data_IF_767456360716
#
_entry.id   IF_767456360716
#
_cell.length_a   1.000
_cell.length_b   1.000
_cell.length_c   1.000
_cell.angle_alpha   90.00
_cell.angle_beta   90.00
_cell.angle_gamma   90.00
#
_symmetry.space_group_name_H-M   'P 1'
#
loop_
_entity.id
_entity.type
_entity.pdbx_description
1 polymer ?
#
# COMPACT_ATOMS: atom_id res chain seq x y z
N UNK A 1 -9.29 17.40 6.05
CA UNK A 1 -9.27 16.63 7.81
C UNK A 1 -8.99 15.16 6.87
N UNK A 2 -7.88 14.52 8.25
CA UNK A 2 -8.01 12.58 8.18
C UNK A 2 -8.68 11.94 9.15
N UNK A 3 -9.36 11.45 8.51
CA UNK A 3 -10.05 10.51 9.55
C UNK A 3 -9.79 8.82 9.41
N UNK A 4 -10.28 7.78 9.64
CA UNK A 4 -10.40 6.20 9.49
C UNK A 4 -11.42 6.46 8.39
N UNK A 5 -11.73 5.63 7.42
CA UNK A 5 -12.38 5.16 6.55
C UNK A 5 -14.12 4.39 7.33
N UNK A 6 -15.40 4.90 6.79
CA UNK A 6 -16.70 4.39 7.30
C UNK A 6 -17.33 3.65 6.06
N UNK A 7 -18.55 2.91 6.30
CA UNK A 7 -19.02 2.20 5.26
C UNK A 7 -19.08 3.15 4.31
N UNK A 8 -19.84 3.88 4.56
CA UNK A 8 -20.33 4.93 3.49
C UNK A 8 -19.11 5.98 2.68
N UNK A 9 -17.89 5.98 3.04
CA UNK A 9 -16.99 6.39 2.00
C UNK A 9 -15.97 5.47 0.97
N UNK A 10 -16.80 4.41 0.91
CA UNK A 10 -16.22 3.12 -0.12
C UNK A 10 -16.66 3.37 -1.24
N UNK A 11 -17.53 3.72 -1.41
CA UNK A 11 -17.72 4.34 -3.00
C UNK A 11 -17.15 5.35 -3.53
N UNK A 12 -16.58 6.42 -2.98
CA UNK A 12 -16.06 7.33 -3.48
C UNK A 12 -14.31 6.93 -3.44
N UNK A 13 -14.02 6.01 -2.26
CA UNK A 13 -12.74 5.67 -2.15
C UNK A 13 -12.46 4.95 -3.24
N UNK A 14 -13.14 4.00 -3.90
CA UNK A 14 -13.20 3.03 -5.16
C UNK A 14 -13.11 4.13 -6.42
N UNK A 15 -13.96 4.74 -6.33
CA UNK A 15 -13.72 6.06 -7.46
C UNK A 15 -12.61 6.64 -7.22
N UNK A 16 -11.61 7.00 -6.63
CA UNK A 16 -10.51 7.43 -6.33
C UNK A 16 -9.16 6.44 -7.13
N UNK A 17 -9.16 5.53 -6.15
CA UNK A 17 -8.51 4.42 -6.58
C UNK A 17 -8.49 4.07 -7.56
N UNK A 18 -9.70 3.67 -8.57
CA UNK A 18 -9.91 3.25 -10.00
C UNK A 18 -9.76 4.30 -10.98
N UNK A 19 -9.51 5.33 -10.90
CA UNK A 19 -9.16 6.36 -11.44
C UNK A 19 -7.67 6.31 -11.96
N UNK A 20 -6.74 5.99 -10.50
CA UNK A 20 -5.49 5.70 -10.87
C UNK A 20 -5.40 4.12 -11.57
N UNK A 21 -6.19 3.46 -11.41
CA UNK A 21 -6.21 2.18 -11.79
C UNK A 21 -6.13 2.10 -13.41
N UNK A 22 -6.80 2.86 -13.64
CA UNK A 22 -7.74 3.14 -15.26
C UNK A 22 -6.05 4.03 -15.68
N UNK A 23 -5.13 4.17 -15.41
CA UNK A 23 -4.03 4.95 -16.12
C UNK A 23 -3.03 3.87 -15.49
N UNK A 24 -2.75 2.52 -15.26
CA UNK A 24 -1.99 1.38 -14.97
C UNK A 24 -1.12 2.06 -13.44
N UNK A 25 -1.60 2.81 -12.51
CA UNK A 25 -0.26 3.42 -11.61
C UNK A 25 -0.52 2.56 -10.36
N UNK A 26 -1.63 1.20 -10.52
CA UNK A 26 -1.94 0.63 -9.21
C UNK A 26 -3.69 -0.05 -9.64
N UNK A 27 -3.84 -1.33 -8.78
CA UNK A 27 -4.75 -2.02 -8.93
C UNK A 27 -5.68 -1.73 -8.70
N UNK A 28 -7.03 -2.40 -9.59
CA UNK A 28 -8.18 -1.75 -9.20
C UNK A 28 -8.29 -2.54 -7.98
N UNK A 29 -9.31 -2.11 -7.41
CA UNK A 29 -10.44 -2.32 -6.04
C UNK A 29 -11.81 -2.63 -6.49
N UNK A 30 -12.03 -3.72 -6.37
CA UNK A 30 -13.60 -4.39 -5.97
C UNK A 30 -14.52 -3.43 -4.77
N UNK A 31 -15.28 -3.19 -4.69
CA UNK A 31 -16.27 -2.97 -3.42
C UNK A 31 -15.95 -3.94 -2.11
N UNK A 32 -16.19 -4.90 -2.47
CA UNK A 32 -16.15 -6.71 -1.71
C UNK A 32 -14.44 -6.20 -0.91
N UNK A 33 -13.15 -6.37 -1.75
CA UNK A 33 -12.27 -5.62 -0.91
C UNK A 33 -12.66 -4.51 -0.59
N UNK A 34 -12.57 -3.69 -0.73
CA UNK A 34 -12.75 -2.21 -0.14
C UNK A 34 -13.61 -2.64 1.20
N UNK A 35 -14.42 -3.02 1.51
CA UNK A 35 -15.30 -3.41 2.59
C UNK A 35 -14.63 -4.13 3.23
N UNK A 36 -14.12 -5.31 2.82
CA UNK A 36 -13.42 -6.46 3.45
C UNK A 36 -12.41 -5.91 4.69
N UNK A 37 -11.40 -4.94 3.79
CA UNK A 37 -10.38 -4.33 4.16
C UNK A 37 -10.60 -2.81 5.05
N UNK A 38 -11.89 -2.54 4.91
CA UNK A 38 -12.41 -0.94 5.74
C UNK A 38 -11.38 -0.32 7.01
N UNK A 39 -11.27 -1.13 7.75
CA UNK A 39 -11.03 -1.16 8.88
C UNK A 39 -9.23 -0.27 8.68
N UNK A 40 -8.53 -0.90 7.43
CA UNK A 40 -6.95 -0.56 7.19
C UNK A 40 -7.24 0.66 6.65
N UNK A 41 -8.00 1.30 6.30
CA UNK A 41 -8.16 2.85 5.39
C UNK A 41 -8.34 3.96 6.61
N UNK A 42 -7.21 5.35 5.71
CA UNK A 42 -7.96 6.28 6.28
C UNK A 42 -8.34 7.31 5.25
N UNK A 43 -9.17 8.02 4.76
CA UNK A 43 -9.92 9.03 4.02
C UNK A 43 -9.17 10.49 4.73
N UNK A 44 -8.79 11.44 3.19
CA UNK A 44 -8.82 12.67 3.56
C UNK A 44 -9.62 13.45 3.09
N UNK A 45 -10.56 14.29 4.00
CA UNK A 45 -12.20 14.63 3.58
C UNK A 45 -11.89 16.39 3.44
N UNK A 46 -11.79 17.01 3.03
CA UNK A 46 -12.51 18.66 2.77
C UNK A 46 -13.75 18.58 2.41
N UNK A 47 -14.48 19.85 3.26
CA UNK A 47 -15.85 20.25 2.96
C UNK A 47 -16.93 19.13 2.97
N UNK A 48 -16.51 18.17 3.21
CA UNK A 48 -17.89 16.93 3.24
C UNK A 48 -17.02 16.11 2.06
N UNK A 49 -16.09 16.30 1.33
CA UNK A 49 -15.87 15.10 0.07
C UNK A 49 -14.52 14.91 0.32
N UNK A 50 -14.67 13.53 0.39
CA UNK A 50 -13.46 12.54 -0.09
C UNK A 50 -12.33 12.64 -1.18
N UNK A 51 -11.37 13.29 -0.91
CA UNK A 51 -10.39 13.88 -2.11
C UNK A 51 -8.92 13.16 -2.44
N UNK A 52 -9.22 11.59 -1.27
CA UNK A 52 -8.12 11.24 -0.98
C UNK A 52 -8.48 10.02 -0.35
N UNK A 53 -7.82 8.70 -0.44
CA UNK A 53 -7.40 7.64 0.74
C UNK A 53 -6.24 7.31 0.42
N UNK A 54 -5.99 6.12 1.74
CA UNK A 54 -4.82 5.39 1.67
C UNK A 54 -4.93 3.85 2.51
N UNK A 55 -4.57 2.89 2.33
CA UNK A 55 -4.39 1.85 3.25
C UNK A 55 -2.90 1.27 4.32
N UNK A 56 -3.44 1.32 4.88
CA UNK A 56 -1.92 0.48 5.98
C UNK A 56 -2.13 -1.00 6.14
N UNK A 57 -1.89 -2.06 5.75
CA UNK A 57 -1.72 -3.81 5.55
C UNK A 57 -0.73 -3.95 6.07
N UNK A 58 -1.49 -4.53 7.50
CA UNK A 58 -0.26 -5.15 8.17
C UNK A 58 0.27 -6.81 7.60
N UNK A 59 1.53 -6.69 7.34
CA UNK A 59 1.99 -7.79 6.57
C UNK A 59 2.89 -8.49 7.22
N UNK A 60 3.81 -8.42 8.27
CA UNK A 60 4.23 -9.19 9.61
C UNK A 60 4.24 -8.33 10.93
N UNK A 61 4.46 -8.96 12.20
CA UNK A 61 4.76 -8.34 13.29
C UNK A 61 6.12 -6.87 13.11
N UNK A 62 6.68 -7.29 12.41
CA UNK A 62 7.38 -6.02 12.16
C UNK A 62 7.36 -5.32 10.79
N UNK A 63 5.98 -5.27 10.03
CA UNK A 63 5.95 -4.58 8.42
C UNK A 63 4.87 -4.40 7.94
N UNK A 64 4.42 -3.06 7.83
CA UNK A 64 3.12 -3.15 7.30
C UNK A 64 3.57 -2.98 5.91
N UNK A 65 2.84 -2.53 5.17
CA UNK A 65 2.57 -2.01 3.23
C UNK A 65 1.41 -0.73 3.64
N UNK A 66 2.17 0.64 2.95
CA UNK A 66 1.53 1.49 2.63
C UNK A 66 0.93 1.05 1.22
N UNK A 67 -0.59 0.84 0.96
CA UNK A 67 -1.25 0.27 -0.15
C UNK A 67 -2.45 1.70 -0.62
N UNK A 68 -2.83 1.23 -2.14
CA UNK A 68 -3.88 2.42 -2.70
C UNK A 68 -4.09 3.57 -2.28
N UNK A 69 -2.72 4.64 -2.28
CA UNK A 69 -2.35 5.68 -2.19
C UNK A 69 -2.88 6.48 -3.08
N UNK A 70 -4.09 7.13 -3.03
CA UNK A 70 -4.81 7.71 -4.09
C UNK A 70 -5.21 9.05 -3.65
N UNK A 71 -5.33 9.87 -4.54
CA UNK A 71 -5.39 11.90 -4.68
C UNK A 71 -6.25 11.87 -5.54
N UNK A 72 -7.25 12.41 -5.42
CA UNK A 72 -8.49 13.12 -6.34
C UNK A 72 -7.37 13.83 -7.33
N UNK A 73 -7.66 13.97 -8.52
CA UNK A 73 -6.33 14.82 -9.70
C UNK A 73 -6.99 16.09 -9.39
N UNK A 74 -8.09 16.77 -9.03
CA UNK A 74 -8.49 18.34 -8.67
C UNK A 74 -7.45 18.82 -7.46
N UNK A 75 -7.24 17.58 -6.48
CA UNK A 75 -6.12 17.67 -4.95
C UNK A 75 -4.72 17.37 -4.96
N UNK A 76 -4.39 17.20 -6.54
CA UNK A 76 -3.22 17.07 -6.42
C UNK A 76 -1.96 18.14 -6.45
N UNK A 77 -0.49 18.18 -5.81
CA UNK A 77 0.07 19.60 -5.37
C UNK A 77 -0.23 19.94 -4.15
N UNK A 78 -1.38 19.58 -3.13
CA UNK A 78 -2.06 20.07 -1.94
C UNK A 78 -1.38 19.56 -0.72
N UNK A 79 -0.63 18.66 -1.00
CA UNK A 79 -0.19 18.06 0.04
C UNK A 79 -1.20 16.94 0.83
N UNK A 80 -1.80 16.56 0.17
CA UNK A 80 -2.82 15.65 0.70
C UNK A 80 -1.93 14.31 0.49
N UNK A 81 -1.71 13.69 -0.30
CA UNK A 81 -0.80 12.26 -0.22
C UNK A 81 0.09 12.00 0.95
N UNK A 82 0.86 13.28 1.15
CA UNK A 82 2.08 13.40 2.16
C UNK A 82 1.16 13.81 3.20
N UNK A 83 0.42 14.15 3.91
CA UNK A 83 -0.77 13.71 4.90
C UNK A 83 -1.04 12.41 5.33
N UNK A 84 -1.52 11.82 4.35
CA UNK A 84 -1.80 10.25 3.99
C UNK A 84 -1.16 9.53 4.52
N UNK A 85 0.55 9.76 3.89
CA UNK A 85 1.34 8.73 3.91
C UNK A 85 2.09 8.91 5.50
N UNK A 86 1.66 10.37 6.33
CA UNK A 86 1.76 10.21 7.65
C UNK A 86 1.29 9.74 8.67
N UNK A 87 0.04 9.64 8.60
CA UNK A 87 -1.22 9.07 8.94
C UNK A 87 -0.74 7.33 8.82
N UNK A 88 -0.18 6.63 7.91
CA UNK A 88 0.27 5.83 7.99
C UNK A 88 1.31 5.23 8.73
N UNK A 89 2.58 6.57 8.73
CA UNK A 89 3.69 6.31 9.74
C UNK A 89 2.83 6.18 11.39
N UNK A 90 2.42 7.10 11.47
CA UNK A 90 1.55 7.74 12.98
C UNK A 90 0.63 6.05 13.37
N UNK A 91 0.44 5.89 12.42
CA UNK A 91 -0.40 4.31 12.74
C UNK A 91 0.52 2.98 12.78
N UNK A 92 1.40 2.98 11.71
CA UNK A 92 2.34 1.67 11.82
C UNK A 92 3.12 1.98 13.90
N UNK A 93 3.36 3.38 14.13
CA UNK A 93 3.92 3.83 15.42
C UNK A 93 2.93 3.17 16.82
N UNK A 94 1.53 3.11 16.12
CA UNK A 94 0.37 3.11 17.48
C UNK A 94 0.44 1.68 17.45
N UNK A 95 0.69 0.27 16.09
CA UNK A 95 0.41 -0.44 16.43
C UNK A 95 1.87 -1.79 16.85
N UNK A 96 3.06 -0.71 16.91
CA UNK A 96 4.27 -1.18 17.11
C UNK A 96 4.78 -1.91 16.28
N UNK A 97 4.45 -1.29 14.97
CA UNK A 97 5.02 -1.99 13.53
C UNK A 97 6.62 -0.93 13.09
N UNK A 98 7.72 -1.57 13.09
CA UNK A 98 8.74 -0.78 13.22
C UNK A 98 9.19 -0.54 11.21
N UNK A 99 8.94 -1.44 10.59
CA UNK A 99 9.13 -0.99 9.22
C UNK A 99 7.60 -0.89 8.42
N UNK A 100 7.72 0.51 7.60
CA UNK A 100 6.69 0.44 6.66
C UNK A 100 7.13 0.28 5.00
N UNK A 101 6.52 -0.48 4.03
CA UNK A 101 6.98 -0.33 2.70
C UNK A 101 5.67 -0.06 1.85
N UNK A 102 6.57 0.15 1.02
CA UNK A 102 5.62 0.53 -0.41
C UNK A 102 5.99 -0.39 -1.67
N UNK A 103 4.97 -0.83 -2.32
CA UNK A 103 5.44 -0.83 -3.90
C UNK A 103 4.95 0.22 -4.86
N UNK A 104 5.57 0.87 -5.67
CA UNK A 104 5.19 2.26 -6.10
C UNK A 104 6.20 2.69 -7.23
N UNK A 105 5.54 3.67 -8.09
CA UNK A 105 6.25 4.67 -9.31
C UNK A 105 6.62 5.93 -8.79
N UNK A 106 6.31 6.35 -7.41
CA UNK A 106 6.68 7.73 -7.07
C UNK A 106 7.80 7.32 -6.39
N UNK A 107 8.64 7.02 -6.97
CA UNK A 107 10.18 6.92 -5.88
C UNK A 107 9.99 8.42 -5.11
N UNK A 108 10.61 9.31 -5.94
CA UNK A 108 10.93 10.82 -5.73
C UNK A 108 9.91 11.50 -4.13
N UNK A 109 8.87 11.00 -4.09
CA UNK A 109 7.65 11.26 -3.21
C UNK A 109 8.23 10.42 -1.99
N UNK A 110 8.49 8.98 -2.24
CA UNK A 110 8.35 8.14 -1.14
C UNK A 110 9.92 8.61 -0.01
N UNK A 111 10.69 8.74 -1.13
CA UNK A 111 12.18 9.44 -0.61
C UNK A 111 12.15 10.51 -0.39
N UNK A 112 11.26 11.58 -0.11
CA UNK A 112 11.07 12.92 0.80
C UNK A 112 10.28 12.59 2.01
N UNK A 113 9.66 11.17 2.04
CA UNK A 113 9.27 10.90 3.16
C UNK A 113 10.22 9.29 4.09
N UNK A 114 11.46 9.90 4.04
CA UNK A 114 12.35 9.02 4.37
C UNK A 114 11.92 7.49 4.30
N UNK A 115 11.49 7.35 3.01
CA UNK A 115 11.97 5.45 2.45
C UNK A 115 12.58 5.38 1.39
N UNK A 116 13.21 4.24 1.56
CA UNK A 116 14.55 4.24 1.07
C UNK A 116 14.30 3.17 -0.20
N UNK A 117 15.10 2.53 -1.22
CA UNK A 117 14.44 1.55 -2.02
C UNK A 117 15.49 0.31 -1.63
N UNK A 118 15.00 -0.27 -1.91
CA UNK A 118 15.09 -1.77 -1.36
C UNK A 118 15.22 -2.61 -2.59
N UNK A 119 15.89 -4.06 -2.50
CA UNK A 119 16.00 -5.20 -3.44
C UNK A 119 14.18 -6.08 -3.15
N UNK A 120 14.13 -6.08 -4.05
CA UNK A 120 12.50 -6.88 -4.28
C UNK A 120 12.68 -8.08 -3.43
N UNK A 121 13.20 -8.80 -3.44
CA UNK A 121 13.98 -10.41 -2.81
C UNK A 121 14.12 -9.98 -1.01
N UNK A 122 14.20 -9.16 -0.80
CA UNK A 122 14.61 -8.57 0.89
C UNK A 122 12.82 -8.65 1.57
N UNK A 123 11.95 -8.78 0.57
CA UNK A 123 10.78 -8.61 1.01
C UNK A 123 9.87 -9.98 1.26
N UNK A 124 9.16 -10.21 1.99
CA UNK A 124 8.78 -11.23 2.56
C UNK A 124 7.61 -11.81 1.23
N UNK A 125 7.64 -13.50 0.69
CA UNK A 125 6.43 -13.48 -0.03
C UNK A 125 5.12 -12.97 0.16
N UNK A 126 4.65 -12.94 1.23
CA UNK A 126 3.60 -12.52 1.48
C UNK A 126 3.02 -11.32 0.95
N UNK A 127 4.72 -10.34 0.46
CA UNK A 127 3.89 -9.05 -0.29
C UNK A 127 3.21 -9.49 -1.38
N UNK A 128 3.55 -10.57 -1.65
CA UNK A 128 3.70 -10.95 -3.67
C UNK A 128 2.09 -11.32 -3.80
N UNK A 129 1.27 -11.21 -2.84
CA UNK A 129 -0.15 -12.22 -2.98
C UNK A 129 -0.83 -11.19 -3.83
N UNK A 130 -0.85 -10.43 -3.65
CA UNK A 130 -1.44 -9.52 -4.66
C UNK A 130 -1.33 -9.12 -6.21
N UNK A 131 0.12 -9.56 -6.16
CA UNK A 131 0.92 -9.61 -7.48
C UNK A 131 0.26 -10.58 -8.63
N UNK A 132 -0.14 -11.93 -7.93
CA UNK A 132 0.15 -12.72 -8.65
C UNK A 132 -1.52 -12.44 -9.54
N UNK A 133 -2.63 -11.01 -8.96
CA UNK A 133 -3.50 -11.20 -9.63
C UNK A 133 -3.25 -9.66 -10.54
N UNK A 134 -1.55 -9.12 -10.66
CA UNK A 134 -1.77 -7.75 -11.55
C UNK A 134 -1.26 -8.38 -12.89
N UNK A 135 -1.72 -7.99 -14.12
CA UNK A 135 -1.51 -7.98 -15.27
C UNK A 135 0.16 -8.09 -15.65
N UNK A 136 0.74 -7.08 -14.78
CA UNK A 136 2.14 -6.88 -14.75
C UNK A 136 2.96 -7.59 -13.57
N UNK A 137 2.24 -8.79 -13.35
CA UNK A 137 3.08 -9.59 -12.61
C UNK A 137 4.94 -9.99 -13.33
N UNK A 138 4.86 -10.62 -14.65
CA UNK A 138 6.07 -11.00 -15.09
C UNK A 138 7.21 -9.48 -15.33
N UNK A 139 6.72 -8.83 -15.46
CA UNK A 139 7.38 -7.40 -16.20
C UNK A 139 6.98 -6.35 -14.89
N UNK A 140 7.32 -6.60 -13.79
CA UNK A 140 6.78 -5.51 -12.50
C UNK A 140 8.16 -4.66 -12.53
N UNK A 141 7.46 -3.23 -13.04
CA UNK A 141 8.48 -1.76 -12.69
C UNK A 141 8.37 -1.24 -11.63
N UNK A 142 7.59 -1.72 -10.51
CA UNK A 142 7.35 -1.00 -9.41
C UNK A 142 8.27 -1.01 -8.82
N UNK A 143 8.49 0.09 -7.79
CA UNK A 143 9.92 -0.15 -6.88
C UNK A 143 9.76 -0.15 -5.37
N UNK A 144 10.58 -1.05 -4.72
CA UNK A 144 9.97 -1.37 -3.76
C UNK A 144 11.05 -0.12 -2.70
N UNK A 145 9.91 0.10 -1.35
CA UNK A 145 10.92 0.86 -0.40
C UNK A 145 10.35 0.74 0.82
N UNK A 146 10.84 1.00 1.35
CA UNK A 146 11.19 0.76 3.36
C UNK A 146 11.12 1.79 3.80
N UNK A 147 10.44 2.37 4.84
CA UNK A 147 10.93 3.30 6.12
C UNK A 147 11.18 2.62 7.15
N UNK A 148 12.16 2.15 7.96
CA UNK A 148 12.21 2.26 9.34
C UNK A 148 12.06 3.51 9.96
N UNK A 149 11.27 3.14 11.21
CA UNK A 149 10.79 3.62 12.19
C UNK A 149 11.53 3.61 13.45
N UNK A 150 12.85 4.17 13.68
CA UNK A 150 14.17 3.90 14.49
C UNK A 150 12.99 4.19 16.72
N UNK A 151 12.50 4.79 16.43
CA UNK A 151 11.86 4.80 17.36
C UNK A 151 10.96 3.90 18.26
N UNK A 152 10.57 2.87 17.10
CA UNK A 152 9.94 1.92 17.78
C UNK A 152 10.88 0.46 17.38
N UNK A 153 10.80 -0.04 19.28
CA UNK A 153 11.77 -0.94 19.35
C UNK A 153 11.22 -2.04 18.37
N UNK A 154 12.24 -2.97 18.07
CA UNK A 154 12.76 -3.98 17.42
C UNK A 154 11.36 -5.14 18.16
N UNK A 155 10.41 -5.76 17.78
CA UNK A 155 9.76 -6.73 17.93
C UNK A 155 10.66 -7.80 17.98
N UNK A 156 9.86 -8.61 19.46
CA UNK A 156 10.62 -9.54 20.12
C UNK A 156 9.95 -11.09 19.50
N UNK A 157 8.97 -11.11 18.68
CA UNK A 157 8.47 -12.02 17.82
C UNK A 157 8.93 -12.10 16.43
N UNK A 158 8.81 -12.99 15.90
CA UNK A 158 9.75 -13.65 14.60
C UNK A 158 9.54 -12.85 13.34
N UNK A 159 10.83 -12.10 13.12
CA UNK A 159 11.01 -11.01 12.02
C UNK A 159 10.34 -11.74 10.26
N UNK A 160 9.94 -11.04 9.55
CA UNK A 160 9.06 -11.90 8.75
C UNK A 160 10.54 -12.41 7.88
N UNK A 161 10.06 -13.79 7.38
CA UNK A 161 11.41 -14.04 6.39
C UNK A 161 11.35 -13.98 5.10
N UNK A 162 12.69 -13.34 4.29
CA UNK A 162 12.89 -12.54 3.15
C UNK A 162 12.04 -13.77 2.09
N UNK A 163 11.80 -13.45 0.89
CA UNK A 163 11.70 -14.23 -0.13
C UNK A 163 12.71 -15.10 -0.56
N UNK A 164 12.84 -16.56 -0.43
CA UNK A 164 13.70 -17.60 -0.59
C UNK A 164 14.14 -17.17 -2.23
N UNK A 165 15.75 -17.15 -2.18
CA UNK A 165 16.11 -17.22 -3.62
C UNK A 165 15.59 -17.97 -4.43
N UNK A 166 15.81 -18.16 -6.00
CA UNK A 166 14.96 -18.63 -6.65
C UNK A 166 13.48 -19.35 -6.61
N UNK A 167 12.65 -18.74 -5.50
CA UNK A 167 11.10 -19.07 -5.93
C UNK A 167 10.80 -17.93 -7.11
N UNK A 168 10.19 -17.98 -8.24
CA UNK A 168 9.89 -17.81 -8.76
C UNK A 168 8.30 -16.90 -8.18
N UNK A 169 8.14 -15.90 -8.31
CA UNK A 169 6.55 -15.55 -8.08
C UNK A 169 5.73 -15.89 -8.79
N UNK A 170 4.79 -16.55 -8.08
CA UNK A 170 4.25 -17.60 -9.02
C UNK A 170 2.92 -17.07 -9.74
N UNK A 171 3.53 -17.44 -10.97
CA UNK A 171 3.09 -16.83 -12.33
C UNK A 171 1.66 -17.93 -12.35
N UNK A 172 0.08 -17.39 -12.78
CA UNK A 172 -0.68 -18.32 -13.02
C UNK A 172 -0.62 -19.10 -13.97
N UNK A 173 -0.16 -20.31 -13.58
CA UNK A 173 -0.44 -21.50 -14.68
C UNK A 173 -1.62 -21.55 -15.36
N UNK A 174 -1.74 -20.87 -16.05
CA UNK A 174 -3.27 -21.50 -17.70
C UNK A 174 -3.34 -22.44 -17.06
N UNK A 175 -4.56 -22.83 -16.44
CA UNK A 175 -5.36 -23.88 -16.62
C UNK A 175 -5.78 -24.18 -18.09
N UNK A 176 -4.75 -25.01 -18.63
CA UNK A 176 -5.62 -25.21 -19.98
C UNK A 176 -6.76 -26.32 -19.80
N UNK A 177 -7.73 -25.53 -20.64
CA UNK A 177 -9.13 -26.26 -20.47
C UNK A 177 -8.86 -27.74 -21.42
N UNK A 178 -8.95 -28.86 -21.02
CA UNK A 178 -9.33 -30.16 -21.80
C UNK A 178 -11.00 -29.53 -22.56
#
# INVERSE_FOLDING_TARGET
MIRNATIEDVPRMQAVINSHAELGKMLFKSYAELYEHLRDFAVFEETGEIIGCVGVAIIWADLAEVRSLAVDEKARGRGVGTKLVHWCIDEARRLGIRKLMSLTYEQRFFEKLGFEVVAKETLPLKVWSDCVKCPKNENCDEIAMVRVLPEVPPSTHLTAPPTPRGISIPVLMEMEAE
#
